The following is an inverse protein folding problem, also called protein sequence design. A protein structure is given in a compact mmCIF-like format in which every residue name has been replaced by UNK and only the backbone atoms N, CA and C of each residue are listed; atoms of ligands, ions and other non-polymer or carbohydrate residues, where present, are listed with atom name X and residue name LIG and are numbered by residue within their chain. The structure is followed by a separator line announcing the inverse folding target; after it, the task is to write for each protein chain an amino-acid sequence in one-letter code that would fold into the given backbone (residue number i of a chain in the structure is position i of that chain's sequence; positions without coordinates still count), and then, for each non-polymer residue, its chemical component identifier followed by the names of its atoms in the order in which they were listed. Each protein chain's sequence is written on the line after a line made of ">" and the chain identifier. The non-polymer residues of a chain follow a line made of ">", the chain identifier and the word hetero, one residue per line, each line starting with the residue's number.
data_IF_521229488308
#
_entry.id   IF_521229488308
#
_cell.length_a   1.000
_cell.length_b   1.000
_cell.length_c   1.000
_cell.angle_alpha   90.00
_cell.angle_beta   90.00
_cell.angle_gamma   90.00
#
_symmetry.space_group_name_H-M   'P 1'
#
loop_
_entity.id
_entity.type
_entity.pdbx_description
1 polymer ?
#
# COMPACT_ATOMS: atom_id res chain seq x y z
N UNK A 1 -14.42 -2.18 -3.34
CA UNK A 1 -13.60 -2.17 -2.40
C UNK A 1 -14.34 -1.39 -0.97
N UNK A 2 -15.06 -2.64 -0.19
CA UNK A 2 -15.66 -2.55 0.98
C UNK A 2 -14.47 -3.03 1.69
N UNK A 3 -14.27 -2.43 3.15
CA UNK A 3 -13.56 -3.23 4.20
C UNK A 3 -12.05 -3.40 4.11
N UNK A 4 -11.20 -2.16 4.00
CA UNK A 4 -9.91 -2.07 4.58
C UNK A 4 -9.88 -1.27 5.86
N UNK A 5 -10.20 -2.11 7.04
CA UNK A 5 -9.58 -1.83 8.62
C UNK A 5 -8.21 -1.30 8.62
N UNK A 6 -7.96 0.15 8.87
CA UNK A 6 -6.52 0.61 8.94
C UNK A 6 -5.74 0.06 10.52
N UNK A 7 -6.91 -0.88 11.11
CA UNK A 7 -6.04 -1.38 12.76
C UNK A 7 -5.39 -2.81 12.01
N UNK A 8 -6.25 -3.05 10.68
CA UNK A 8 -5.34 -4.55 10.73
C UNK A 8 -3.90 -4.40 10.32
N UNK A 9 -4.36 -3.18 9.60
CA UNK A 9 -2.67 -2.84 8.74
C UNK A 9 -1.77 -2.51 9.45
N UNK A 10 -1.90 -2.08 10.30
CA UNK A 10 -0.90 -1.57 11.52
C UNK A 10 -0.66 -3.09 12.34
N UNK A 11 -1.79 -3.75 12.69
CA UNK A 11 -1.67 -5.11 13.60
C UNK A 11 -0.60 -6.19 12.39
N UNK A 12 -1.10 -6.29 11.29
CA UNK A 12 -0.12 -7.45 10.27
C UNK A 12 1.32 -6.61 10.61
N UNK A 13 1.71 -5.38 10.29
CA UNK A 13 2.98 -4.48 9.94
C UNK A 13 3.59 -4.89 11.54
N UNK A 14 2.95 -4.68 12.97
CA UNK A 14 3.40 -4.88 14.29
C UNK A 14 4.08 -6.58 13.97
N UNK A 15 3.27 -7.13 13.84
CA UNK A 15 3.19 -8.72 13.94
C UNK A 15 4.47 -8.98 13.22
N UNK A 16 4.27 -8.73 11.69
CA UNK A 16 5.42 -8.97 10.81
C UNK A 16 6.78 -8.66 11.16
N UNK A 17 7.06 -7.15 12.06
CA UNK A 17 8.05 -7.13 13.01
C UNK A 17 8.51 -7.94 14.43
N UNK A 18 7.68 -8.34 14.71
CA UNK A 18 8.06 -8.95 16.07
C UNK A 18 8.72 -10.72 15.36
N UNK A 19 7.52 -10.96 14.36
CA UNK A 19 8.34 -11.99 13.69
C UNK A 19 9.96 -12.33 13.49
N UNK A 20 9.94 -10.88 12.73
CA UNK A 20 11.46 -10.66 12.21
C UNK A 20 12.34 -10.50 13.05
N UNK A 21 12.48 -10.12 14.70
CA UNK A 21 13.28 -9.63 15.36
C UNK A 21 13.55 -11.32 16.06
N UNK A 22 12.21 -12.05 16.30
CA UNK A 22 12.24 -13.60 16.58
C UNK A 22 13.13 -14.77 15.75
N UNK A 23 12.90 -14.14 14.35
CA UNK A 23 13.52 -15.56 13.63
C UNK A 23 14.87 -14.86 12.53
N UNK A 24 15.38 -13.63 13.25
CA UNK A 24 16.22 -13.22 12.96
C UNK A 24 17.50 -14.31 13.49
N UNK A 25 17.55 -14.73 14.19
CA UNK A 25 18.51 -15.66 15.29
C UNK A 25 18.43 -17.03 14.16
N UNK A 26 17.46 -16.97 14.07
CA UNK A 26 17.12 -18.92 13.12
C UNK A 26 17.37 -18.70 12.12
N UNK A 27 18.18 -17.17 11.30
CA UNK A 27 18.16 -17.31 10.15
C UNK A 27 16.88 -16.80 8.68
N UNK A 28 16.15 -16.86 9.14
CA UNK A 28 14.79 -16.70 8.52
C UNK A 28 14.66 -15.08 8.81
N UNK A 29 14.59 -14.51 7.39
CA UNK A 29 14.27 -13.02 7.43
C UNK A 29 12.25 -12.79 6.71
N UNK A 30 12.04 -12.17 7.66
CA UNK A 30 10.33 -12.27 7.92
C UNK A 30 10.42 -10.52 7.18
N UNK A 31 9.48 -10.19 5.71
CA UNK A 31 9.83 -9.22 5.10
C UNK A 31 8.39 -8.60 5.11
N UNK A 32 7.47 -7.24 5.41
CA UNK A 32 6.68 -6.81 5.59
C UNK A 32 6.43 -5.86 3.93
N UNK A 33 6.03 -6.23 2.99
CA UNK A 33 5.90 -5.70 1.83
C UNK A 33 4.83 -4.63 1.66
N UNK A 34 4.86 -2.96 2.09
CA UNK A 34 3.46 -2.70 1.67
C UNK A 34 3.32 -1.77 0.49
N UNK A 35 2.86 -2.48 -0.66
CA UNK A 35 2.30 -1.74 -2.13
C UNK A 35 1.63 -0.93 -1.28
N UNK A 36 2.17 0.15 -1.49
CA UNK A 36 1.12 1.31 -1.92
C UNK A 36 0.28 1.10 -3.29
N UNK A 37 -0.36 2.23 -4.23
CA UNK A 37 -1.05 1.84 -4.93
C UNK A 37 -0.35 1.44 -6.71
N UNK A 38 -0.98 -0.06 -6.51
CA UNK A 38 -0.28 -0.71 -7.66
C UNK A 38 -1.32 -1.36 -8.81
N UNK A 39 -1.49 -0.86 -10.13
CA UNK A 39 -2.24 -1.40 -10.98
C UNK A 39 -2.80 -2.49 -11.27
N UNK A 40 -3.64 -3.40 -9.90
CA UNK A 40 -3.84 -4.58 -9.99
C UNK A 40 -5.57 -4.81 -10.39
N UNK A 41 -6.26 -5.66 -10.43
CA UNK A 41 -7.53 -6.22 -11.00
C UNK A 41 -8.46 -5.98 -9.36
N UNK A 42 -7.20 -6.25 -8.35
CA UNK A 42 -8.09 -5.37 -6.60
C UNK A 42 -7.98 -4.78 -6.55
N UNK A 43 -6.97 -3.37 -7.44
CA UNK A 43 -7.43 -2.17 -6.85
C UNK A 43 -7.69 -1.41 -7.96
N UNK A 44 -8.97 -2.12 -9.09
CA UNK A 44 -9.64 -1.39 -9.85
C UNK A 44 -9.13 -0.38 -10.93
N UNK A 45 -7.22 -0.34 -10.68
CA UNK A 45 -6.69 0.49 -11.30
C UNK A 45 -5.96 -0.29 -13.14
N UNK A 46 -7.53 0.21 -14.25
CA UNK A 46 -6.58 -0.71 -15.04
C UNK A 46 -5.37 0.07 -16.03
N UNK A 47 -5.18 1.31 -15.57
CA UNK A 47 -3.56 1.64 -15.98
C UNK A 47 -3.01 2.21 -15.16
N UNK A 48 -1.39 1.15 -15.85
CA UNK A 48 -0.20 1.93 -14.98
C UNK A 48 -0.01 3.00 -15.19
N UNK A 49 0.91 3.82 -14.42
CA UNK A 49 1.38 5.26 -14.52
C UNK A 49 2.61 5.01 -13.97
N UNK A 50 3.47 6.25 -14.28
CA UNK A 50 4.61 6.63 -13.31
C UNK A 50 4.50 6.74 -12.05
N UNK A 51 3.67 6.90 -11.42
CA UNK A 51 3.28 6.64 -9.71
C UNK A 51 3.16 5.20 -9.87
N UNK A 52 2.17 4.78 -10.10
CA UNK A 52 1.08 3.68 -10.15
C UNK A 52 1.65 2.49 -10.87
N UNK A 53 3.20 1.52 -10.89
CA UNK A 53 3.76 0.27 -11.34
C UNK A 53 2.75 -0.75 -12.30
N UNK A 54 3.00 -1.16 -12.85
CA UNK A 54 2.07 -2.70 -13.13
C UNK A 54 2.84 -3.77 -12.24
N UNK A 55 1.71 -4.59 -12.18
CA UNK A 55 2.07 -6.19 -11.00
C UNK A 55 3.41 -6.50 -11.85
N UNK A 56 3.79 -6.66 -12.90
CA UNK A 56 4.85 -7.18 -13.37
C UNK A 56 6.32 -6.37 -13.19
N UNK A 57 5.82 -5.41 -12.86
CA UNK A 57 7.40 -3.98 -12.90
C UNK A 57 7.14 -4.19 -11.13
N UNK A 58 5.90 -4.09 -10.45
CA UNK A 58 6.36 -4.47 -8.92
C UNK A 58 7.06 -5.80 -8.36
N UNK A 59 6.34 -6.38 -9.26
CA UNK A 59 6.97 -8.31 -8.75
C UNK A 59 8.37 -8.43 -8.78
N UNK A 60 8.75 -7.83 -9.95
CA UNK A 60 10.56 -7.57 -10.40
C UNK A 60 11.37 -6.61 -9.66
N UNK A 61 10.82 -5.58 -9.27
CA UNK A 61 11.13 -4.93 -8.19
C UNK A 61 11.15 -5.11 -6.57
N UNK A 62 10.02 -6.13 -6.38
CA UNK A 62 10.13 -6.71 -4.53
C UNK A 62 11.01 -7.59 -5.31
N UNK A 63 11.09 -8.96 -5.92
CA UNK A 63 11.82 -9.51 -5.68
C UNK A 63 13.74 -9.23 -5.68
N UNK A 64 13.96 -8.16 -6.24
CA UNK A 64 15.41 -7.80 -5.98
C UNK A 64 15.22 -6.96 -4.57
N UNK A 65 14.42 -6.85 -3.74
CA UNK A 65 14.95 -6.32 -1.97
C UNK A 65 14.45 -7.22 -1.38
N UNK A 66 14.10 -8.33 -1.52
CA UNK A 66 14.21 -9.71 -0.87
C UNK A 66 15.78 -9.44 0.06
N UNK A 67 15.56 -9.58 1.77
CA UNK A 67 17.04 -9.53 2.17
C UNK A 67 17.63 -8.31 2.45
N UNK A 68 17.03 -7.32 2.71
CA UNK A 68 17.44 -6.13 2.90
C UNK A 68 17.08 -5.45 3.66
N UNK A 69 15.63 -4.97 3.74
CA UNK A 69 14.73 -4.65 5.08
C UNK A 69 13.62 -5.03 5.17
N UNK A 70 13.19 -5.30 6.94
CA UNK A 70 12.25 -5.54 7.49
C UNK A 70 10.62 -5.10 6.58
N UNK A 71 10.85 -3.87 6.42
CA UNK A 71 9.63 -2.78 5.96
C UNK A 71 10.28 -2.43 4.30
N UNK A 72 9.47 -2.89 3.17
CA UNK A 72 10.09 -2.57 1.95
C UNK A 72 9.00 -1.56 0.94
N UNK A 73 9.49 -0.71 0.51
CA UNK A 73 8.72 -0.30 -0.50
C UNK A 73 9.75 -0.50 -2.05
N UNK A 74 9.02 -1.57 -2.57
CA UNK A 74 10.24 -1.69 -3.68
C UNK A 74 10.61 -0.89 -4.92
N UNK A 75 9.52 0.21 -4.65
CA UNK A 75 9.21 1.20 -5.83
C UNK A 75 9.89 2.11 -5.75
N UNK A 76 11.19 2.70 -5.87
CA UNK A 76 11.46 4.06 -6.50
C UNK A 76 10.57 5.02 -6.20
N UNK A 77 10.19 4.98 -7.12
CA UNK A 77 8.92 6.43 -7.00
C UNK A 77 8.22 6.20 -6.27
N UNK A 78 8.06 5.27 -5.30
CA UNK A 78 6.57 5.52 -4.57
C UNK A 78 7.67 6.18 -3.48
N UNK A 79 9.11 5.64 -2.69
CA UNK A 79 10.13 6.26 -1.99
C UNK A 79 10.17 7.67 -2.31
N UNK A 80 9.77 8.04 -3.52
CA UNK A 80 10.07 9.44 -3.94
C UNK A 80 9.18 10.21 -3.62
N UNK A 81 7.48 9.75 -3.79
CA UNK A 81 6.27 10.32 -3.43
C UNK A 81 6.25 10.08 -2.14
N UNK A 82 6.54 9.63 -1.02
CA UNK A 82 6.90 9.04 0.49
C UNK A 82 7.62 10.17 1.08
N UNK A 83 8.69 10.48 0.16
CA UNK A 83 9.63 11.66 0.79
C UNK A 83 9.16 13.31 1.06
N UNK A 84 8.32 13.57 -0.29
CA UNK A 84 7.44 14.70 -0.83
C UNK A 84 6.46 14.80 0.39
N UNK A 85 5.88 14.11 0.56
CA UNK A 85 5.04 13.31 1.89
C UNK A 85 5.59 13.62 2.77
N UNK A 86 6.51 13.01 3.48
CA UNK A 86 7.26 13.34 4.60
C UNK A 86 7.96 14.79 4.79
N UNK A 87 8.11 15.53 3.62
CA UNK A 87 8.32 17.16 3.83
C UNK A 87 7.11 17.89 4.59
N UNK A 88 5.61 17.27 4.19
CA UNK A 88 4.36 18.29 4.46
C UNK A 88 3.75 17.49 5.98
N UNK A 89 3.50 18.91 6.69
CA UNK A 89 2.94 18.54 7.89
C UNK A 89 2.07 17.62 8.06
N UNK A 90 1.91 16.16 9.14
CA UNK A 90 1.72 15.19 8.96
C UNK A 90 -0.54 15.48 9.06
N UNK A 91 -0.83 16.73 9.84
CA UNK A 91 -1.87 17.09 9.85
C UNK A 91 -2.84 17.31 8.88
N UNK A 92 -1.91 17.52 7.29
CA UNK A 92 -2.54 18.14 5.77
C UNK A 92 -2.34 16.78 5.28
N UNK A 93 -1.04 16.38 5.60
CA UNK A 93 -1.19 14.84 4.76
C UNK A 93 -2.38 13.87 5.15
N UNK A 94 -2.65 13.52 6.43
CA UNK A 94 -4.23 13.13 7.25
C UNK A 94 -5.31 14.29 7.24
N UNK A 95 -5.26 14.80 6.63
CA UNK A 95 -6.19 15.51 6.27
C UNK A 95 -7.12 15.36 4.70
N UNK A 96 -6.18 15.45 3.90
CA UNK A 96 -6.00 15.29 2.40
C UNK A 96 -6.13 13.32 1.97
N UNK A 97 -5.49 12.61 2.55
CA UNK A 97 -5.61 11.07 2.46
C UNK A 97 -7.04 10.79 3.28
N UNK A 98 -7.62 11.42 4.31
CA UNK A 98 -8.90 10.92 4.74
C UNK A 98 -10.00 11.47 3.67
N UNK A 99 -9.86 12.34 3.22
CA UNK A 99 -10.82 13.35 2.11
C UNK A 99 -10.55 12.50 0.64
N UNK A 100 -9.07 12.30 0.43
CA UNK A 100 -8.96 11.00 -0.83
C UNK A 100 -9.76 10.20 -0.79
N UNK A 101 -9.33 8.93 0.14
CA UNK A 101 -10.32 8.00 1.02
C UNK A 101 -12.08 7.69 0.71
N UNK A 102 -12.38 8.91 1.50
CA UNK A 102 -14.06 9.43 1.87
C UNK A 102 -14.26 9.69 0.11
N UNK A 103 -13.65 9.97 -0.78
CA UNK A 103 -14.25 10.49 -2.44
C UNK A 103 -14.21 9.10 -2.82
N UNK A 104 -13.13 8.14 -2.72
CA UNK A 104 -13.24 6.80 -3.40
C UNK A 104 -14.35 6.24 -2.55
N UNK A 105 -14.25 5.62 -1.26
CA UNK A 105 -15.71 5.21 -0.93
C UNK A 105 -17.00 5.65 -1.42
N UNK A 106 -17.40 7.17 -1.67
CA UNK A 106 -18.48 7.78 -1.97
C UNK A 106 -18.47 7.56 -3.43
N UNK A 107 -17.65 7.34 -4.74
CA UNK A 107 -17.83 6.96 -5.57
C UNK A 107 -17.78 5.57 -6.10
N UNK A 108 -17.37 4.79 -4.61
CA UNK A 108 -17.45 2.73 -5.04
C UNK A 108 -19.06 2.82 -4.64
N UNK A 109 -19.87 3.28 -3.35
CA UNK A 109 -21.12 3.52 -3.51
C UNK A 109 -21.95 3.88 -4.23
N UNK A 110 -21.56 4.81 -4.61
CA UNK A 110 -22.61 5.41 -5.78
C UNK A 110 -22.79 3.96 -7.23
N UNK A 111 -21.63 3.91 -7.33
CA UNK A 111 -21.10 2.44 -8.41
C UNK A 111 -22.40 1.25 -8.41
N UNK A 112 -22.42 0.86 -6.47
CA UNK A 112 -23.04 -0.21 -6.30
C UNK A 112 -24.67 0.25 -6.40
N UNK A 113 -24.76 1.59 -5.92
CA UNK A 113 -26.45 1.97 -6.10
C UNK A 113 -26.64 1.80 -7.32
N UNK A 114 -25.97 2.05 -8.54
CA UNK A 114 -26.24 2.28 -9.89
C UNK A 114 -26.36 0.95 -10.53
N UNK A 115 -25.56 -0.49 -9.90
CA UNK A 115 -25.80 -1.88 -9.93
C UNK A 115 -26.79 -2.11 -9.49
N UNK A 116 -27.44 -1.86 -8.72
CA UNK A 116 -28.95 -2.27 -7.50
C UNK A 116 -30.47 -1.89 -8.23
N UNK A 117 -29.88 -0.14 -9.36
CA UNK A 117 -31.28 -0.07 -9.83
C UNK A 117 -31.01 -0.74 -11.23
N UNK A 118 -30.31 -1.58 -12.07
CA UNK A 118 -30.52 -2.02 -12.79
C UNK A 118 -30.43 -3.83 -12.97
#
# INVERSE_FOLDING_TARGET
>A
MLGRNPLLLRYVDQFSKCLYVEYKDKGIDVQCQVPLYVATKMASIKRSSFLVPSVNTYAQSALQWIGYEPRCTPYWPHSLIWTLISMLPVAVVDKWRLGFCLRIRKRGMLKELEKKKQ
#
